data_IF_126861661239
#
_entry.id   IF_126861661239
#
_cell.length_a   1.000
_cell.length_b   1.000
_cell.length_c   1.000
_cell.angle_alpha   90.00
_cell.angle_beta   90.00
_cell.angle_gamma   90.00
#
_symmetry.space_group_name_H-M   'P 1'
#
loop_
_entity.id
_entity.type
_entity.pdbx_description
1 polymer ?
#
# COMPACT_ATOMS: atom_id res chain seq x y z
N UNK A 1 -12.49 -51.30 -59.70
CA UNK A 1 -10.95 -51.01 -59.11
C UNK A 1 -11.76 -49.77 -58.41
N UNK A 2 -11.24 -50.29 -56.73
CA UNK A 2 -12.07 -49.14 -55.62
C UNK A 2 -11.29 -48.02 -55.42
N UNK A 3 -12.23 -47.11 -55.36
CA UNK A 3 -11.94 -45.87 -54.37
C UNK A 3 -12.32 -45.78 -52.82
N UNK A 4 -10.95 -45.56 -52.41
CA UNK A 4 -11.22 -45.45 -50.67
C UNK A 4 -11.57 -44.26 -50.30
N UNK A 5 -12.67 -44.24 -49.88
CA UNK A 5 -13.05 -42.86 -49.19
C UNK A 5 -13.08 -42.94 -47.36
N UNK A 6 -12.04 -42.86 -46.95
CA UNK A 6 -12.53 -42.84 -45.33
C UNK A 6 -13.38 -41.69 -44.69
N UNK A 7 -14.30 -41.60 -44.26
CA UNK A 7 -15.16 -40.96 -42.78
C UNK A 7 -14.44 -40.26 -41.89
N UNK A 8 -14.96 -39.32 -41.88
CA UNK A 8 -14.92 -38.93 -40.14
C UNK A 8 -14.46 -37.92 -39.55
N UNK A 9 -14.73 -36.98 -40.26
CA UNK A 9 -14.85 -35.06 -39.20
C UNK A 9 -15.98 -35.19 -38.80
N UNK A 10 -16.26 -35.59 -37.54
CA UNK A 10 -17.00 -35.33 -36.29
C UNK A 10 -16.75 -34.39 -35.25
N UNK A 11 -16.44 -33.28 -36.20
CA UNK A 11 -15.67 -32.07 -35.26
C UNK A 11 -16.47 -31.45 -34.44
N UNK A 12 -17.29 -32.22 -33.39
CA UNK A 12 -18.35 -31.45 -32.48
C UNK A 12 -18.83 -29.71 -32.55
N UNK A 13 -19.89 -30.07 -33.30
CA UNK A 13 -20.78 -28.56 -32.99
C UNK A 13 -21.16 -28.32 -31.44
N UNK A 14 -20.80 -29.45 -29.91
CA UNK A 14 -20.78 -29.06 -29.00
C UNK A 14 -19.41 -28.08 -28.48
N UNK A 15 -18.62 -27.81 -29.30
CA UNK A 15 -17.28 -27.06 -28.75
C UNK A 15 -17.72 -25.84 -28.86
N UNK A 16 -18.27 -25.44 -30.31
CA UNK A 16 -19.25 -24.01 -30.32
C UNK A 16 -20.25 -23.37 -29.57
N UNK A 17 -21.49 -24.34 -28.67
CA UNK A 17 -21.67 -24.36 -27.81
C UNK A 17 -21.86 -24.04 -26.87
N UNK A 18 -20.89 -24.82 -26.06
CA UNK A 18 -19.62 -24.26 -25.02
C UNK A 18 -18.91 -23.12 -24.92
N UNK A 19 -18.86 -22.34 -25.51
CA UNK A 19 -18.16 -20.84 -25.96
C UNK A 19 -19.33 -20.10 -26.23
N UNK A 20 -20.56 -20.63 -26.53
CA UNK A 20 -22.03 -19.27 -26.95
C UNK A 20 -22.52 -19.27 -24.74
N UNK A 21 -22.14 -20.43 -24.57
CA UNK A 21 -22.83 -20.20 -22.98
C UNK A 21 -22.30 -19.32 -21.80
N UNK A 22 -20.92 -18.97 -22.30
CA UNK A 22 -19.92 -18.65 -21.20
C UNK A 22 -20.46 -16.64 -21.42
N UNK A 23 -20.54 -16.35 -22.50
CA UNK A 23 -21.06 -14.92 -22.81
C UNK A 23 -21.41 -13.85 -22.25
N UNK A 24 -22.79 -14.25 -21.42
CA UNK A 24 -23.57 -13.28 -20.98
C UNK A 24 -22.43 -13.11 -19.25
N UNK A 25 -22.02 -13.53 -18.69
CA UNK A 25 -20.76 -12.90 -17.77
C UNK A 25 -19.81 -11.95 -18.40
N UNK A 26 -19.30 -11.72 -19.38
CA UNK A 26 -18.03 -10.49 -20.06
C UNK A 26 -18.98 -9.33 -20.02
N UNK A 27 -20.34 -9.23 -20.41
CA UNK A 27 -20.50 -7.77 -20.46
C UNK A 27 -20.71 -6.98 -19.08
N UNK A 28 -20.78 -7.77 -17.81
CA UNK A 28 -21.22 -7.27 -16.40
C UNK A 28 -19.38 -6.95 -16.20
N UNK A 29 -18.30 -6.69 -16.80
CA UNK A 29 -16.79 -6.08 -16.50
C UNK A 29 -16.72 -4.66 -16.74
N UNK A 30 -17.79 -3.66 -16.28
CA UNK A 30 -17.65 -2.54 -16.16
C UNK A 30 -16.90 -2.52 -14.50
N UNK A 31 -16.02 -1.29 -14.33
CA UNK A 31 -15.06 -2.09 -13.18
C UNK A 31 -16.44 -1.47 -11.60
N UNK A 32 -16.90 -2.21 -10.80
CA UNK A 32 -16.93 -2.00 -9.58
C UNK A 32 -16.11 -0.88 -9.00
N UNK A 33 -16.69 0.22 -7.98
CA UNK A 33 -15.86 0.63 -7.48
C UNK A 33 -15.86 0.50 -5.61
N UNK A 34 -15.01 0.55 -5.04
CA UNK A 34 -14.76 0.26 -3.67
C UNK A 34 -14.80 1.57 -3.04
N UNK A 35 -15.76 2.32 -2.29
CA UNK A 35 -15.26 4.12 -2.03
C UNK A 35 -15.48 3.93 -0.29
N UNK A 36 -14.76 4.32 -0.15
CA UNK A 36 -14.78 4.54 1.39
C UNK A 36 -15.03 6.27 1.74
N UNK A 37 -16.08 6.33 1.34
CA UNK A 37 -17.03 8.01 1.81
C UNK A 37 -16.39 8.13 3.37
N UNK A 38 -15.66 8.87 3.18
CA UNK A 38 -15.90 9.85 5.03
C UNK A 38 -17.45 10.49 4.89
N UNK A 39 -18.66 9.83 4.90
CA UNK A 39 -19.45 10.95 5.32
C UNK A 39 -19.81 10.98 6.69
N UNK A 40 -19.67 12.01 7.32
CA UNK A 40 -19.97 12.69 8.42
C UNK A 40 -21.00 12.70 8.75
N UNK A 41 -21.69 11.31 9.40
CA UNK A 41 -22.99 11.57 9.59
C UNK A 41 -23.48 11.55 11.43
N UNK A 42 -23.66 12.81 11.67
CA UNK A 42 -23.77 13.31 13.15
C UNK A 42 -24.36 12.22 13.74
N UNK A 43 -23.93 12.13 15.25
CA UNK A 43 -24.75 11.15 16.09
C UNK A 43 -26.30 10.48 15.73
N UNK A 44 -26.77 9.72 15.75
CA UNK A 44 -28.38 9.48 15.27
C UNK A 44 -29.18 9.93 16.72
N UNK A 45 -30.40 10.14 16.59
CA UNK A 45 -31.29 9.90 17.70
C UNK A 45 -32.66 9.20 17.06
N UNK A 46 -33.57 8.48 17.57
CA UNK A 46 -35.08 8.02 17.06
C UNK A 46 -35.62 9.49 16.61
N UNK A 47 -35.77 10.68 17.19
CA UNK A 47 -36.19 11.68 16.36
C UNK A 47 -36.08 12.02 14.95
N UNK A 48 -34.72 11.04 14.39
CA UNK A 48 -34.32 11.64 12.82
C UNK A 48 -35.20 10.33 11.99
N UNK A 49 -35.98 9.35 12.56
CA UNK A 49 -36.28 8.07 12.22
C UNK A 49 -37.19 8.66 11.02
N UNK A 50 -37.87 9.90 10.82
CA UNK A 50 -39.38 9.93 10.32
C UNK A 50 -38.55 10.99 8.84
N UNK A 51 -37.64 11.34 9.07
CA UNK A 51 -36.67 12.32 7.53
C UNK A 51 -36.15 11.56 7.64
N UNK A 52 -35.42 10.37 8.06
CA UNK A 52 -34.79 9.42 7.07
C UNK A 52 -35.60 8.46 6.15
N UNK A 53 -36.50 8.27 7.13
CA UNK A 53 -38.18 7.62 5.77
C UNK A 53 -38.43 8.57 4.76
N UNK A 54 -38.30 9.45 5.02
CA UNK A 54 -38.75 10.88 4.06
C UNK A 54 -37.54 10.18 2.73
N UNK A 55 -36.41 10.52 3.28
CA UNK A 55 -35.57 10.56 2.24
C UNK A 55 -34.98 9.38 1.06
N UNK A 56 -35.51 7.83 2.30
CA UNK A 56 -35.45 6.47 1.30
C UNK A 56 -36.75 6.59 0.86
N UNK A 57 -37.53 6.96 1.19
CA UNK A 57 -38.99 6.82 0.05
C UNK A 57 -38.55 7.47 -0.92
N UNK A 58 -38.28 8.94 -0.83
CA UNK A 58 -37.83 9.52 -2.37
C UNK A 58 -36.83 8.79 -2.92
N UNK A 59 -35.60 8.83 -2.86
CA UNK A 59 -34.51 7.21 -3.58
C UNK A 59 -35.74 6.18 -4.45
N UNK A 60 -36.69 5.78 -3.43
CA UNK A 60 -37.46 4.76 -4.01
C UNK A 60 -38.61 5.13 -5.27
N UNK A 61 -38.89 6.28 -4.91
CA UNK A 61 -39.55 6.93 -5.54
C UNK A 61 -38.95 7.39 -7.38
N UNK A 62 -38.03 8.26 -7.05
CA UNK A 62 -36.77 8.24 -8.19
C UNK A 62 -36.47 7.36 -8.69
N UNK A 63 -36.61 6.13 -8.33
CA UNK A 63 -35.99 4.54 -9.12
C UNK A 63 -34.72 4.44 -9.09
N UNK A 64 -34.21 5.03 -7.85
CA UNK A 64 -32.66 5.40 -7.46
C UNK A 64 -32.97 3.79 -6.48
N UNK A 65 -33.56 3.52 -5.83
CA UNK A 65 -33.36 1.85 -4.82
C UNK A 65 -34.45 1.21 -5.39
N UNK A 66 -34.37 -0.55 -5.97
CA UNK A 66 -35.44 -1.43 -6.50
C UNK A 66 -35.61 -1.89 -5.04
N UNK A 67 -34.39 -2.58 -4.43
CA UNK A 67 -34.49 -3.69 -3.30
C UNK A 67 -33.72 -3.38 -2.22
N UNK A 68 -33.57 -3.72 -1.00
CA UNK A 68 -32.82 -3.33 -0.28
C UNK A 68 -32.79 -5.55 0.90
N UNK A 69 -31.53 -5.74 0.70
CA UNK A 69 -31.03 -6.87 1.19
C UNK A 69 -30.47 -6.47 2.53
N UNK A 70 -31.19 -6.69 3.74
CA UNK A 70 -30.46 -6.35 5.09
C UNK A 70 -29.42 -7.88 5.60
N UNK A 71 -28.54 -7.97 6.12
CA UNK A 71 -27.90 -9.09 6.44
C UNK A 71 -27.31 -8.70 7.86
N UNK A 72 -27.87 -9.02 8.70
CA UNK A 72 -27.25 -8.82 10.38
C UNK A 72 -25.98 -9.45 10.25
N UNK A 73 -24.84 -9.48 10.49
CA UNK A 73 -24.33 -10.76 11.05
C UNK A 73 -24.25 -11.12 12.26
N UNK A 74 -24.60 -10.46 13.35
CA UNK A 74 -24.61 -10.63 15.32
C UNK A 74 -25.87 -12.32 14.51
N UNK A 75 -26.80 -11.99 13.65
CA UNK A 75 -28.08 -13.20 13.65
C UNK A 75 -28.33 -13.96 12.44
N UNK A 76 -27.43 -13.73 11.61
CA UNK A 76 -27.31 -14.30 10.76
C UNK A 76 -28.48 -14.21 9.54
N UNK A 77 -29.50 -13.58 9.59
CA UNK A 77 -30.53 -13.07 9.80
C UNK A 77 -31.14 -12.18 7.83
N UNK A 78 -31.62 -12.51 7.37
CA UNK A 78 -31.31 -11.77 5.48
C UNK A 78 -32.79 -11.44 5.72
N UNK A 79 -32.92 -9.62 5.94
CA UNK A 79 -34.20 -9.53 5.49
C UNK A 79 -34.31 -8.64 4.16
N UNK A 80 -34.98 -9.30 3.60
CA UNK A 80 -35.09 -8.58 2.23
C UNK A 80 -36.03 -8.15 1.55
N UNK A 81 -36.60 -6.47 1.42
CA UNK A 81 -37.53 -5.67 1.42
C UNK A 81 -37.52 -5.41 -0.24
N UNK A 82 -38.81 -5.86 -0.54
CA UNK A 82 -39.12 -5.13 -2.41
C UNK A 82 -39.84 -3.84 -2.06
N UNK A 83 -39.39 -2.81 -2.96
CA UNK A 83 -39.54 -1.50 -2.99
C UNK A 83 -41.24 -1.45 -3.76
N UNK A 84 -41.43 -2.03 -4.28
CA UNK A 84 -42.85 -2.17 -5.27
C UNK A 84 -43.92 -2.14 -4.57
N UNK A 85 -44.68 -1.14 -4.43
CA UNK A 85 -46.05 -1.42 -4.04
C UNK A 85 -46.06 -0.36 -2.10
N UNK A 86 -45.31 -1.51 -1.53
CA UNK A 86 -45.77 -1.08 -0.27
C UNK A 86 -44.28 -0.31 0.73
N UNK A 87 -44.33 0.30 1.22
CA UNK A 87 -42.95 0.98 2.25
C UNK A 87 -42.94 0.91 3.49
N UNK A 88 -44.29 0.10 3.91
CA UNK A 88 -44.47 -0.16 5.32
C UNK A 88 -43.28 -1.18 5.73
N UNK A 89 -42.58 -1.81 5.34
CA UNK A 89 -41.21 -2.71 5.64
C UNK A 89 -39.49 -1.88 6.00
N UNK A 90 -39.83 -0.55 5.34
CA UNK A 90 -38.85 0.35 5.69
C UNK A 90 -39.04 1.34 7.26
N UNK A 91 -40.12 1.30 7.62
CA UNK A 91 -40.49 1.61 9.10
C UNK A 91 -39.20 0.66 10.03
N UNK A 92 -39.65 -0.66 9.71
CA UNK A 92 -39.21 -1.60 10.70
C UNK A 92 -37.69 -1.65 10.54
N UNK A 93 -36.74 -0.86 9.42
CA UNK A 93 -35.28 -0.96 9.25
C UNK A 93 -34.45 -0.33 10.71
N UNK A 94 -33.36 -1.14 11.10
CA UNK A 94 -32.70 -0.24 11.92
C UNK A 94 -32.58 1.62 11.40
N UNK A 95 -32.10 2.11 12.86
CA UNK A 95 -31.92 3.45 12.82
C UNK A 95 -30.87 3.83 11.48
N UNK A 96 -29.44 3.02 11.86
CA UNK A 96 -28.20 3.35 11.42
C UNK A 96 -28.71 3.01 9.75
N UNK A 97 -29.39 1.13 9.41
CA UNK A 97 -29.54 1.28 8.28
C UNK A 97 -30.25 2.29 7.23
N UNK A 98 -30.77 3.23 7.96
CA UNK A 98 -32.16 4.41 7.55
C UNK A 98 -30.97 5.48 6.97
N UNK A 99 -30.29 5.34 8.17
CA UNK A 99 -29.26 6.47 7.76
C UNK A 99 -28.44 6.25 6.60
N UNK A 100 -27.30 5.39 6.63
CA UNK A 100 -26.81 4.67 5.71
C UNK A 100 -27.18 4.68 4.53
N UNK A 101 -28.47 3.96 4.18
CA UNK A 101 -29.33 4.44 2.68
C UNK A 101 -29.66 5.47 2.32
N UNK A 102 -30.13 6.33 3.27
CA UNK A 102 -30.80 7.68 2.78
C UNK A 102 -29.63 8.86 2.38
N UNK A 103 -28.41 8.34 2.66
CA UNK A 103 -26.93 8.88 2.93
C UNK A 103 -26.50 8.47 1.38
N UNK A 104 -26.76 7.06 0.97
CA UNK A 104 -26.06 6.52 0.11
C UNK A 104 -27.19 6.78 -1.57
N UNK A 105 -28.26 6.08 -1.47
CA UNK A 105 -29.09 6.22 -2.32
C UNK A 105 -29.53 6.81 -3.36
N UNK A 106 -27.93 7.34 -4.42
CA UNK A 106 -28.35 7.72 -5.24
C UNK A 106 -27.53 7.35 -6.61
N UNK A 107 -28.29 7.12 -8.14
CA UNK A 107 -27.53 6.62 -9.02
C UNK A 107 -26.28 6.40 -9.31
N UNK A 108 -25.66 7.59 -8.75
CA UNK A 108 -24.10 7.61 -8.96
C UNK A 108 -23.48 6.47 -7.61
N UNK A 109 -24.03 6.14 -6.88
CA UNK A 109 -23.70 4.52 -6.10
C UNK A 109 -23.68 3.49 -6.77
N UNK A 110 -24.52 3.19 -7.70
CA UNK A 110 -24.68 1.91 -8.63
C UNK A 110 -23.24 1.48 -9.01
N UNK A 111 -23.53 0.13 -8.71
CA UNK A 111 -21.90 -0.54 -8.99
C UNK A 111 -21.14 -0.20 -7.93
N UNK A 112 -21.34 0.25 -7.25
CA UNK A 112 -20.08 0.49 -5.90
C UNK A 112 -20.87 -0.22 -4.75
N UNK A 113 -19.26 0.05 -3.72
CA UNK A 113 -19.77 -1.07 -2.34
C UNK A 113 -19.12 0.32 -1.89
N UNK A 114 -19.84 0.53 -0.63
CA UNK A 114 -19.44 1.88 0.74
C UNK A 114 -19.42 1.32 1.88
N UNK A 115 -18.25 1.79 2.68
CA UNK A 115 -18.02 1.31 3.70
C UNK A 115 -18.70 2.35 4.55
N UNK A 116 -19.78 2.72 5.90
CA UNK A 116 -20.06 3.56 6.51
C UNK A 116 -19.91 3.07 8.43
N UNK A 117 -19.06 4.15 8.92
CA UNK A 117 -19.54 4.38 10.35
C UNK A 117 -20.80 4.93 10.85
N UNK A 118 -21.52 4.41 11.61
CA UNK A 118 -22.96 5.19 11.95
C UNK A 118 -22.83 5.03 13.47
N UNK A 119 -22.93 5.98 14.05
CA UNK A 119 -23.12 6.58 15.26
C UNK A 119 -24.44 6.22 16.03
N UNK A 120 -25.05 5.84 16.87
CA UNK A 120 -25.99 6.16 17.47
C UNK A 120 -25.78 6.08 18.64
N UNK A 121 -26.85 7.29 19.54
CA UNK A 121 -26.67 7.48 20.22
C UNK A 121 -27.40 6.65 21.70
N UNK A 122 -26.47 6.31 22.30
CA UNK A 122 -26.80 4.92 23.36
C UNK A 122 -26.75 3.60 22.81
N UNK A 123 -26.43 3.86 21.52
CA UNK A 123 -26.42 2.06 21.25
C UNK A 123 -24.53 1.59 20.76
N UNK A 124 -24.02 2.88 20.34
CA UNK A 124 -22.67 2.76 19.87
C UNK A 124 -22.75 3.02 18.41
N UNK A 125 -21.62 2.47 17.87
CA UNK A 125 -21.08 2.78 16.64
C UNK A 125 -21.54 1.59 15.67
N UNK A 126 -21.92 1.13 14.62
CA UNK A 126 -22.26 0.48 13.87
C UNK A 126 -21.59 0.42 12.56
N UNK A 127 -20.98 -0.22 11.94
CA UNK A 127 -20.36 -0.54 10.90
C UNK A 127 -21.10 -1.60 9.74
N UNK A 128 -21.38 -0.46 8.54
CA UNK A 128 -21.93 -0.68 7.38
C UNK A 128 -21.16 -1.34 6.06
N UNK A 129 -21.54 -2.10 5.05
CA UNK A 129 -21.06 -2.37 3.88
C UNK A 129 -22.35 -1.94 3.39
N UNK A 130 -22.18 -1.81 2.20
CA UNK A 130 -23.19 -1.10 1.16
C UNK A 130 -22.88 -1.22 -0.37
N UNK A 131 -23.77 -2.30 -0.43
CA UNK A 131 -23.37 -3.61 -1.95
C UNK A 131 -23.94 -2.78 -3.20
N UNK A 132 -24.00 -1.47 -4.14
CA UNK A 132 -24.77 -1.43 -4.87
C UNK A 132 -25.21 -2.65 -6.25
N UNK A 133 -25.72 -2.78 -6.92
CA UNK A 133 -25.95 -3.47 -7.91
C UNK A 133 -26.17 -2.65 -8.99
N UNK A 134 -25.49 -2.65 -10.58
CA UNK A 134 -25.83 -1.59 -11.38
C UNK A 134 -27.56 -1.62 -11.45
N UNK A 135 -28.01 -2.18 -10.75
CA UNK A 135 -29.27 -2.04 -11.40
C UNK A 135 -30.70 -1.37 -10.24
N UNK A 136 -29.51 -0.86 -9.17
CA UNK A 136 -30.42 -0.28 -8.03
C UNK A 136 -30.82 -1.05 -7.02
N UNK A 137 -30.54 -2.40 -6.86
CA UNK A 137 -30.63 -3.56 -5.49
C UNK A 137 -29.36 -3.22 -4.76
N UNK A 138 -29.82 -3.43 -3.79
CA UNK A 138 -29.02 -2.77 -2.15
C UNK A 138 -28.61 -3.69 -1.85
N UNK A 139 -27.90 -4.54 -1.18
CA UNK A 139 -26.94 -5.23 0.04
C UNK A 139 -26.61 -4.53 1.14
N UNK A 140 -26.76 -4.84 2.52
CA UNK A 140 -26.60 -3.60 3.61
C UNK A 140 -26.09 -4.89 4.49
N UNK A 141 -24.62 -5.40 4.89
CA UNK A 141 -24.34 -5.83 5.56
C UNK A 141 -23.66 -4.86 6.71
N UNK A 142 -24.51 -5.65 8.05
CA UNK A 142 -24.43 -4.90 9.37
C UNK A 142 -23.43 -5.62 10.31
N UNK A 143 -22.62 -4.97 10.87
CA UNK A 143 -21.38 -5.37 11.75
C UNK A 143 -22.29 -5.39 13.30
N UNK A 144 -21.76 -6.21 14.11
CA UNK A 144 -21.92 -5.74 15.64
C UNK A 144 -21.09 -4.20 15.88
N UNK A 145 -21.83 -3.31 17.14
CA UNK A 145 -21.10 -2.45 17.41
C UNK A 145 -19.84 -2.35 17.66
N UNK A 146 -18.99 -1.74 17.10
CA UNK A 146 -17.59 -1.81 16.77
C UNK A 146 -17.19 -1.25 18.37
N UNK A 147 -15.81 -1.83 19.04
CA UNK A 147 -15.16 -1.86 20.02
C UNK A 147 -13.94 -1.57 19.85
N UNK A 148 -13.56 -0.31 20.91
CA UNK A 148 -11.95 -0.47 20.31
C UNK A 148 -11.41 -1.18 20.31
N UNK A 149 -10.39 -0.66 19.68
CA UNK A 149 -8.94 -1.74 20.01
C UNK A 149 -8.15 -2.25 21.51
N UNK A 150 -8.13 -3.26 21.92
CA UNK A 150 -7.42 -3.59 23.30
C UNK A 150 -6.03 -2.73 23.14
N UNK A 151 -5.66 -1.86 24.34
CA UNK A 151 -4.48 -1.12 24.48
C UNK A 151 -3.28 -1.93 24.13
N UNK A 152 -2.70 -1.76 23.54
CA UNK A 152 -1.00 -2.14 22.85
C UNK A 152 0.13 -1.92 24.09
N UNK A 153 1.18 -2.95 23.67
CA UNK A 153 2.43 -2.88 23.84
C UNK A 153 3.07 -1.46 23.47
N UNK A 154 4.05 -0.83 25.01
CA UNK A 154 5.00 0.16 24.76
C UNK A 154 5.69 0.49 22.94
N UNK A 155 5.99 1.26 22.23
CA UNK A 155 6.27 1.69 21.44
C UNK A 155 7.68 0.83 20.84
N UNK A 156 8.92 0.61 21.85
CA UNK A 156 9.82 -0.17 21.61
C UNK A 156 9.71 -1.54 21.71
N UNK A 157 8.85 -2.41 22.71
CA UNK A 157 8.20 -3.43 21.86
C UNK A 157 7.63 -3.37 20.16
N UNK A 158 6.99 -3.01 20.04
CA UNK A 158 6.41 -2.40 18.62
C UNK A 158 7.81 -2.75 17.79
N UNK A 159 8.82 -1.97 17.99
CA UNK A 159 10.20 -1.72 17.34
C UNK A 159 10.62 -3.20 17.14
N UNK A 160 11.07 -3.69 18.45
CA UNK A 160 11.39 -5.32 18.67
C UNK A 160 11.08 -6.34 18.23
N UNK A 161 9.73 -6.43 17.75
CA UNK A 161 8.67 -7.20 17.43
C UNK A 161 8.68 -7.03 15.56
N UNK A 162 8.69 -5.79 15.32
CA UNK A 162 8.65 -5.76 13.83
C UNK A 162 9.43 -5.22 12.66
N UNK A 163 10.74 -5.59 13.68
CA UNK A 163 12.29 -4.95 13.13
C UNK A 163 12.22 -3.32 12.64
N UNK A 164 11.44 -2.63 12.96
CA UNK A 164 11.77 -1.19 12.82
C UNK A 164 12.58 -0.26 13.41
N UNK A 165 13.10 0.58 12.77
CA UNK A 165 14.09 1.54 13.19
C UNK A 165 13.91 1.94 14.33
N UNK A 166 12.67 3.25 14.65
CA UNK A 166 12.42 4.50 15.28
C UNK A 166 11.02 4.52 15.27
N UNK A 167 10.42 4.23 16.26
CA UNK A 167 9.03 5.27 16.58
C UNK A 167 8.96 6.18 17.01
N UNK A 168 8.55 7.47 16.61
CA UNK A 168 9.07 8.39 17.62
C UNK A 168 8.09 10.09 16.74
N UNK A 169 7.61 10.99 17.64
CA UNK A 169 6.79 12.01 17.61
C UNK A 169 7.36 13.38 17.17
N UNK A 170 7.19 13.47 16.33
CA UNK A 170 7.33 15.54 16.00
C UNK A 170 6.11 16.43 16.29
N UNK A 171 6.26 16.94 17.22
CA UNK A 171 5.08 17.97 17.62
C UNK A 171 3.73 17.00 18.16
N UNK A 172 4.16 15.62 18.25
CA UNK A 172 2.61 14.69 18.73
C UNK A 172 3.06 13.66 18.82
N UNK A 173 3.20 12.98 20.28
CA UNK A 173 3.16 11.87 21.01
C UNK A 173 1.98 11.25 20.41
N UNK A 174 2.90 9.53 20.31
CA UNK A 174 2.09 8.73 19.96
C UNK A 174 0.87 8.37 21.37
N UNK A 175 0.05 8.35 21.13
CA UNK A 175 -1.23 7.68 22.10
C UNK A 175 -1.12 5.90 22.17
N UNK A 176 -1.44 5.24 23.03
CA UNK A 176 -1.86 3.67 23.16
C UNK A 176 -2.85 3.18 22.30
N UNK A 177 -3.70 4.22 22.23
CA UNK A 177 -5.01 3.37 20.95
C UNK A 177 -4.25 3.56 19.85
N UNK A 178 -3.81 4.77 19.41
CA UNK A 178 -3.02 4.80 17.97
C UNK A 178 -1.79 3.85 17.66
N UNK A 179 -0.66 3.53 18.58
CA UNK A 179 0.09 2.27 18.41
C UNK A 179 -0.72 0.81 18.33
N UNK A 180 -2.03 0.69 19.03
CA UNK A 180 -2.74 -0.38 19.11
C UNK A 180 -2.99 -0.63 17.59
N UNK A 181 -3.45 0.44 16.71
CA UNK A 181 -3.32 0.27 15.00
C UNK A 181 -2.15 0.29 14.65
N UNK A 182 -1.19 0.67 14.92
CA UNK A 182 -0.26 0.71 14.64
C UNK A 182 0.56 -1.12 14.40
N UNK A 183 0.30 -1.78 15.72
CA UNK A 183 0.60 -3.26 16.04
C UNK A 183 -0.37 -4.04 14.79
N UNK A 184 -1.77 -3.55 14.67
CA UNK A 184 -2.81 -4.51 14.12
C UNK A 184 -2.47 -3.98 12.30
N UNK A 185 -1.85 -3.18 12.15
CA UNK A 185 -1.69 -2.92 10.88
C UNK A 185 -0.18 -4.04 10.51
N UNK A 186 0.77 -3.61 11.15
CA UNK A 186 1.92 -4.35 11.00
C UNK A 186 2.13 -5.92 10.83
N UNK A 187 0.73 -6.46 11.99
CA UNK A 187 0.40 -8.15 12.24
C UNK A 187 -0.25 -8.44 11.34
N UNK A 188 -1.04 -7.73 10.28
CA UNK A 188 -1.80 -7.79 8.28
C UNK A 188 -0.30 -8.24 7.27
N UNK A 189 0.86 -7.76 8.01
CA UNK A 189 1.75 -8.39 6.68
C UNK A 189 2.56 -9.64 6.95
N UNK A 190 2.76 -10.23 5.76
CA UNK A 190 3.50 -11.52 5.56
C UNK A 190 4.63 -11.44 6.45
N UNK A 191 5.32 -11.99 6.10
CA UNK A 191 6.78 -12.66 7.01
C UNK A 191 7.74 -11.51 5.80
N UNK A 192 7.64 -11.72 4.44
CA UNK A 192 8.38 -11.57 3.09
C UNK A 192 7.83 -9.78 2.85
N UNK A 193 7.00 -9.56 3.21
CA UNK A 193 6.53 -7.67 3.35
C UNK A 193 6.85 -7.24 4.52
N UNK A 194 6.66 -7.85 6.28
CA UNK A 194 7.37 -7.39 7.11
C UNK A 194 9.16 -7.49 6.61
N UNK A 195 9.76 -7.98 6.00
CA UNK A 195 11.27 -7.95 5.75
C UNK A 195 11.35 -6.27 4.76
N UNK A 196 10.11 -6.38 3.81
CA UNK A 196 10.08 -5.62 3.23
C UNK A 196 9.46 -3.95 3.69
N UNK A 197 9.47 -4.09 4.96
CA UNK A 197 8.91 -2.72 5.27
C UNK A 197 10.22 -2.48 6.98
N UNK A 198 10.91 -3.85 6.97
CA UNK A 198 12.18 -3.74 8.05
C UNK A 198 13.18 -2.24 7.63
N UNK A 199 13.28 -1.87 9.21
CA UNK A 199 14.46 -0.76 9.40
C UNK A 199 13.52 0.45 8.78
N UNK A 200 12.68 0.34 8.57
CA UNK A 200 11.46 2.20 8.64
C UNK A 200 11.58 2.72 10.05
N UNK A 201 10.79 4.04 9.60
CA UNK A 201 10.91 4.64 10.64
C UNK A 201 9.37 5.57 10.88
N UNK A 202 8.56 5.19 11.81
CA UNK A 202 7.31 5.81 11.80
C UNK A 202 7.53 7.04 12.49
N UNK A 203 6.76 8.07 12.31
CA UNK A 203 6.84 9.69 13.01
C UNK A 203 5.58 9.81 12.72
N UNK A 204 4.95 9.82 14.51
CA UNK A 204 3.73 10.73 14.80
C UNK A 204 3.71 12.43 14.43
N UNK A 205 2.82 13.03 13.83
CA UNK A 205 2.97 14.41 13.55
C UNK A 205 1.81 15.15 13.41
N UNK A 206 1.60 16.13 13.88
CA UNK A 206 0.03 16.70 14.07
C UNK A 206 -0.55 16.78 12.15
N UNK A 207 0.16 17.31 11.53
CA UNK A 207 -0.20 17.49 10.18
C UNK A 207 0.96 17.95 9.08
N UNK A 208 0.20 17.60 7.83
CA UNK A 208 1.42 18.05 6.83
C UNK A 208 1.65 19.49 6.76
N UNK A 209 2.96 19.64 6.38
CA UNK A 209 3.56 21.48 6.39
C UNK A 209 2.84 21.77 4.90
N UNK A 210 2.58 21.20 4.04
CA UNK A 210 2.62 22.03 2.65
C UNK A 210 1.27 21.99 2.39
N UNK A 211 0.28 22.58 3.47
CA UNK A 211 -1.35 22.53 3.56
C UNK A 211 -2.57 21.99 2.97
N UNK A 212 -2.18 20.57 2.14
CA UNK A 212 -3.20 19.30 2.10
C UNK A 212 -3.50 18.92 3.28
N UNK A 213 -4.45 18.60 3.11
CA UNK A 213 -5.14 17.31 4.48
C UNK A 213 -4.72 16.01 4.23
N UNK A 214 -3.40 15.61 4.29
CA UNK A 214 -2.84 14.24 4.59
C UNK A 214 -3.09 13.42 5.41
N UNK A 215 -3.63 11.98 5.66
CA UNK A 215 -3.73 11.10 6.79
C UNK A 215 -2.51 10.45 6.87
N UNK A 216 -2.01 10.15 5.91
CA UNK A 216 -0.55 9.33 6.31
C UNK A 216 0.35 10.30 4.90
N UNK A 217 1.81 9.63 4.89
CA UNK A 217 2.57 9.82 3.75
C UNK A 217 4.13 8.90 4.08
N UNK A 218 4.13 8.26 3.11
CA UNK A 218 5.58 7.43 2.99
C UNK A 218 6.28 8.79 2.38
N UNK A 219 7.82 8.71 2.62
CA UNK A 219 8.88 9.37 2.13
C UNK A 219 10.28 8.29 2.29
N UNK A 220 10.88 8.65 1.04
CA UNK A 220 12.35 8.74 1.12
C UNK A 220 12.96 9.17 1.19
N UNK A 221 14.19 9.61 1.51
CA UNK A 221 15.38 10.90 1.44
C UNK A 221 16.81 10.45 1.43
N UNK A 222 17.20 11.72 1.98
CA UNK A 222 18.67 10.86 2.62
C UNK A 222 19.10 10.85 3.74
N UNK A 223 17.96 10.69 4.69
CA UNK A 223 17.91 9.97 6.14
C UNK A 223 17.04 9.53 6.09
N UNK A 224 16.78 8.10 5.52
CA UNK A 224 15.88 7.24 5.06
C UNK A 224 14.65 7.08 4.73
N UNK A 225 14.34 5.67 4.70
CA UNK A 225 12.44 5.52 4.40
C UNK A 225 11.67 5.52 5.63
N UNK A 226 10.40 6.44 5.46
CA UNK A 226 9.56 6.30 6.72
C UNK A 226 8.40 7.05 6.43
N UNK A 227 7.46 6.58 7.39
CA UNK A 227 5.96 6.52 7.19
C UNK A 227 5.72 8.15 8.23
N UNK A 228 4.85 9.29 7.64
CA UNK A 228 4.44 10.07 8.73
C UNK A 228 2.88 9.33 8.84
N UNK A 229 2.24 9.74 10.24
CA UNK A 229 1.08 9.65 10.60
C UNK A 229 0.54 10.61 11.17
N UNK A 230 -0.63 11.48 10.39
CA UNK A 230 -0.95 12.71 11.01
C UNK A 230 -2.60 12.42 12.05
N UNK A 231 -2.53 13.58 12.54
CA UNK A 231 -4.14 13.44 12.85
C UNK A 231 -5.20 13.33 12.21
N UNK A 232 -5.43 13.21 11.23
CA UNK A 232 -6.28 13.26 10.39
C UNK A 232 -6.78 11.30 9.73
N UNK A 233 -5.26 10.75 9.92
CA UNK A 233 -5.84 9.12 9.76
C UNK A 233 -6.56 8.77 11.06
N UNK A 234 -6.27 9.02 12.11
CA UNK A 234 -7.02 8.66 13.30
C UNK A 234 -8.98 9.61 13.54
N UNK A 235 -8.85 10.72 12.83
CA UNK A 235 -10.04 11.56 12.68
C UNK A 235 -10.95 10.59 12.21
N UNK A 236 -10.19 10.05 10.71
CA UNK A 236 -11.02 9.18 9.79
C UNK A 236 -12.00 7.88 10.62
N UNK A 237 -11.37 7.46 12.29
CA UNK A 237 -11.96 6.47 12.69
C UNK A 237 -13.67 6.65 13.79
N UNK A 238 -14.07 8.34 13.32
CA UNK A 238 -15.48 8.44 13.75
C UNK A 238 -16.23 8.10 12.41
N UNK A 239 -16.09 8.03 11.50
CA UNK A 239 -16.64 7.85 10.14
C UNK A 239 -16.34 6.55 9.32
N UNK A 240 -15.22 5.77 9.51
CA UNK A 240 -15.15 4.70 8.78
C UNK A 240 -14.50 3.71 9.56
N UNK A 241 -14.46 2.45 8.55
CA UNK A 241 -13.97 1.48 8.96
C UNK A 241 -13.17 0.53 7.64
N UNK A 242 -12.19 -0.30 8.15
CA UNK A 242 -11.48 -1.67 7.11
C UNK A 242 -12.20 -2.50 7.44
N UNK A 243 -12.10 -3.29 6.68
CA UNK A 243 -12.29 -4.88 6.80
C UNK A 243 -13.93 -5.24 6.72
N UNK A 244 -14.06 -6.54 6.93
CA UNK A 244 -15.68 -6.55 7.14
C UNK A 244 -16.18 -6.17 7.59
N UNK A 245 -17.68 -5.75 7.76
CA UNK A 245 -18.26 -5.30 9.17
C UNK A 245 -18.36 -6.35 10.36
N UNK A 246 -18.30 -7.73 9.95
CA UNK A 246 -18.14 -8.93 11.19
C UNK A 246 -17.38 -8.60 12.07
N UNK A 247 -15.58 -8.04 11.24
CA UNK A 247 -14.48 -7.90 12.22
C UNK A 247 -13.83 -6.67 11.70
N UNK A 248 -14.33 -5.61 11.98
CA UNK A 248 -13.87 -4.26 11.44
C UNK A 248 -12.81 -4.05 12.22
N UNK A 249 -12.14 -3.11 11.89
CA UNK A 249 -10.95 -2.44 12.18
C UNK A 249 -11.00 -0.86 11.79
N UNK A 250 -10.10 0.08 12.85
CA UNK A 250 -10.40 1.35 12.39
C UNK A 250 -10.03 1.81 11.26
N UNK A 251 -10.66 2.68 10.70
CA UNK A 251 -10.20 3.44 9.27
C UNK A 251 -8.52 3.65 9.00
N UNK A 252 -8.27 4.36 10.44
CA UNK A 252 -6.68 4.50 10.65
C UNK A 252 -6.07 3.43 9.92
N UNK A 253 -5.94 2.20 10.26
CA UNK A 253 -5.26 1.45 9.87
C UNK A 253 -5.27 1.20 8.18
N UNK A 254 -6.67 1.36 7.76
CA UNK A 254 -6.23 1.45 6.03
C UNK A 254 -5.18 2.64 5.51
N UNK A 255 -5.04 3.98 6.35
CA UNK A 255 -4.25 4.59 6.26
C UNK A 255 -2.48 3.93 6.12
N UNK A 256 -2.58 3.30 7.42
CA UNK A 256 -1.11 2.74 7.84
C UNK A 256 -0.96 1.56 6.38
N UNK A 257 -1.71 0.58 6.36
CA UNK A 257 -1.67 -0.28 5.11
C UNK A 257 -1.38 0.56 4.09
N UNK A 258 -1.75 1.44 3.78
CA UNK A 258 -1.89 2.46 2.35
C UNK A 258 -0.32 2.70 2.52
N UNK A 259 0.23 3.03 3.63
CA UNK A 259 1.89 3.86 3.31
C UNK A 259 2.39 2.57 3.45
N UNK A 260 2.54 1.52 4.15
CA UNK A 260 2.86 0.48 4.00
C UNK A 260 3.14 -0.28 2.77
N UNK A 261 1.90 -0.28 1.79
CA UNK A 261 2.16 -0.74 0.63
C UNK A 261 3.08 0.21 -0.27
N UNK A 262 3.08 1.69 -0.15
CA UNK A 262 3.99 2.28 -0.69
C UNK A 262 5.58 2.25 -0.59
N UNK A 263 6.22 1.66 0.81
CA UNK A 263 7.11 1.32 1.54
C UNK A 263 7.49 -0.29 0.80
N UNK A 264 6.81 -1.13 0.15
CA UNK A 264 6.42 -2.46 -0.10
C UNK A 264 6.88 -2.10 -1.60
N UNK A 265 6.01 -1.54 -2.58
CA UNK A 265 6.67 -0.78 -3.63
C UNK A 265 7.88 -0.67 -3.99
N UNK A 266 8.19 0.28 -3.27
CA UNK A 266 9.58 0.89 -3.12
C UNK A 266 10.56 0.28 -2.60
N UNK A 267 10.81 -0.81 -1.78
CA UNK A 267 11.77 -2.33 -1.67
C UNK A 267 12.47 -2.82 -2.55
N UNK A 268 12.31 -2.69 -4.06
CA UNK A 268 13.46 -2.90 -4.45
C UNK A 268 14.55 -1.93 -4.68
N UNK A 269 14.29 -0.54 -4.81
CA UNK A 269 15.00 0.62 -4.76
C UNK A 269 15.39 1.37 -3.51
N UNK A 270 15.04 0.54 -2.28
CA UNK A 270 15.68 0.94 -0.90
C UNK A 270 17.11 0.03 -1.33
N UNK A 271 16.55 -1.31 -1.70
CA UNK A 271 18.13 -1.86 -1.64
C UNK A 271 19.16 -1.83 -2.92
N UNK A 272 18.81 -1.42 -3.89
CA UNK A 272 19.81 -1.12 -5.05
C UNK A 272 20.12 0.42 -4.28
N UNK A 273 19.58 1.14 -3.30
CA UNK A 273 20.02 1.97 -2.62
C UNK A 273 21.24 2.07 -1.28
N UNK A 274 20.89 1.29 -0.60
CA UNK A 274 21.89 0.69 -0.13
C UNK A 274 23.15 0.29 -0.53
N UNK A 275 22.91 -0.60 -1.39
CA UNK A 275 23.63 -1.05 -2.15
C UNK A 275 25.28 -0.19 -2.31
N UNK A 276 24.55 0.99 -3.42
CA UNK A 276 25.23 2.39 -3.66
C UNK A 276 25.80 2.75 -2.49
N UNK A 277 25.24 3.00 -1.39
CA UNK A 277 25.29 3.99 0.01
C UNK A 277 26.61 3.00 0.21
N UNK A 278 27.09 1.29 0.66
CA UNK A 278 28.06 0.34 0.75
C UNK A 278 28.64 1.03 -0.07
N UNK A 279 28.62 1.21 -1.16
CA UNK A 279 29.86 1.62 -2.51
C UNK A 279 30.43 2.51 -2.22
N UNK A 280 29.79 3.80 -1.96
CA UNK A 280 30.27 5.04 -1.61
C UNK A 280 31.11 5.05 -0.21
N UNK A 281 30.44 4.75 0.46
CA UNK A 281 31.32 4.45 1.98
C UNK A 281 32.93 3.80 1.41
N UNK A 282 32.87 2.32 0.92
CA UNK A 282 34.11 1.88 0.35
C UNK A 282 35.23 2.50 -0.47
N UNK A 283 34.54 3.14 -1.24
CA UNK A 283 35.10 4.42 -2.10
C UNK A 283 35.76 5.28 -1.12
N UNK A 284 34.91 5.99 0.01
CA UNK A 284 35.84 7.35 0.99
C UNK A 284 36.89 6.32 1.69
N UNK A 285 36.93 5.05 2.07
CA UNK A 285 38.08 4.54 2.52
C UNK A 285 39.07 4.45 1.64
N UNK A 286 39.24 3.63 0.27
CA UNK A 286 39.99 3.47 -0.52
C UNK A 286 40.59 4.47 -0.48
N UNK A 287 40.19 5.91 -1.00
CA UNK A 287 40.11 7.02 -1.69
C UNK A 287 41.52 7.98 -0.24
N UNK A 288 40.94 7.61 1.11
CA UNK A 288 41.43 8.10 2.20
C UNK A 288 43.30 7.47 2.15
N UNK A 289 42.86 6.44 1.96
CA UNK A 289 44.37 5.18 1.82
C UNK A 289 45.07 5.43 0.72
N UNK A 290 44.27 6.05 -0.30
CA UNK A 290 45.26 6.41 -1.70
C UNK A 290 46.14 8.11 -1.42
N UNK A 291 45.01 8.78 -0.95
CA UNK A 291 45.62 9.88 -0.38
C UNK A 291 47.02 10.05 0.43
N UNK A 292 46.90 9.16 1.96
CA UNK A 292 47.81 9.31 2.38
C UNK A 292 49.28 8.09 2.25
N UNK A 293 48.98 7.22 1.05
CA UNK A 293 49.52 6.22 0.41
C UNK A 293 50.64 7.39 -1.02
N UNK A 294 49.73 8.69 -1.54
CA UNK A 294 50.51 9.28 -2.19
C UNK A 294 51.05 10.33 -1.75
N UNK A 295 50.64 10.82 -0.73
CA UNK A 295 51.57 12.29 0.60
C UNK A 295 53.04 10.86 1.03
N UNK A 296 53.06 10.25 0.98
CA UNK A 296 54.31 9.16 1.51
C UNK A 296 55.31 9.13 0.27
N UNK A 297 54.18 8.91 -1.03
CA UNK A 297 55.24 8.58 -2.20
C UNK A 297 55.75 9.96 -2.33
N UNK A 298 55.19 11.09 -2.52
CA UNK A 298 55.56 12.51 -2.67
C UNK A 298 56.91 12.79 -1.69
N UNK A 299 56.41 12.63 -0.62
CA UNK A 299 57.83 12.50 0.66
C UNK A 299 59.43 11.57 0.18
N UNK A 300 59.10 10.84 -0.09
CA UNK A 300 59.97 9.95 -0.84
C UNK A 300 60.67 10.74 -2.31
N UNK A 301 59.74 11.10 -2.91
CA UNK A 301 59.99 11.52 -4.27
C UNK A 301 61.33 12.75 -2.94
N UNK A 302 60.72 13.78 -2.40
CA UNK A 302 61.62 14.98 -2.26
C UNK A 302 62.70 14.15 -1.57
N UNK A 303 63.14 13.08 -1.01
CA UNK A 303 64.11 12.47 -0.11
C UNK A 303 65.19 11.83 -1.54
N UNK A 304 64.81 11.40 -2.05
CA UNK A 304 65.36 10.92 -3.52
C UNK A 304 65.91 11.95 -4.23
N UNK A 305 65.18 12.94 -4.43
CA UNK A 305 66.05 14.44 -5.16
C UNK A 305 66.34 14.95 -3.98
N UNK A 306 67.23 14.65 -2.67
CA UNK A 306 67.61 15.41 -1.81
C UNK A 306 68.97 14.31 -2.25
N UNK A 307 68.70 12.97 -2.23
CA UNK A 307 69.95 12.16 -2.37
C UNK A 307 70.80 12.51 -3.59
N UNK A 308 70.02 12.50 -4.62
CA UNK A 308 70.54 13.12 -5.89
C UNK A 308 71.66 14.13 -6.05
N UNK A 309 70.74 15.00 -5.00
CA UNK A 309 72.10 16.50 -5.07
C UNK A 309 73.09 16.15 -3.81
N UNK A 310 72.95 15.62 -3.06
CA UNK A 310 74.14 15.03 -2.43
C UNK A 310 75.56 14.03 -3.00
N UNK A 311 75.00 13.75 -4.38
CA UNK A 311 76.35 12.74 -4.69
C UNK A 311 76.46 11.65 -4.15
N UNK A 312 75.94 11.00 -3.14
CA UNK A 312 76.18 9.89 -2.37
C UNK A 312 75.71 8.47 -2.76
N UNK A 313 75.97 7.74 -3.69
CA UNK A 313 75.52 6.68 -4.48
C UNK A 313 74.81 5.58 -3.64
N UNK A 314 75.38 5.43 -2.53
CA UNK A 314 74.54 4.64 -1.67
C UNK A 314 73.50 4.97 -0.97
N UNK A 315 73.01 5.81 -0.86
CA UNK A 315 71.58 6.98 -0.21
C UNK A 315 70.91 7.25 -1.39
N UNK A 316 71.40 7.36 -2.66
CA UNK A 316 71.00 7.20 -3.85
C UNK A 316 69.97 5.94 -4.29
N UNK A 317 70.81 4.83 -4.23
CA UNK A 317 70.04 3.37 -4.48
C UNK A 317 68.85 3.14 -3.12
N UNK A 318 69.10 3.37 -1.98
CA UNK A 318 68.40 3.25 -0.86
C UNK A 318 66.89 4.12 -1.19
N UNK A 319 66.88 5.59 -1.54
CA UNK A 319 65.79 6.24 -1.68
C UNK A 319 65.02 5.71 -2.96
N UNK A 320 65.94 5.20 -4.35
CA UNK A 320 65.33 4.97 -5.36
C UNK A 320 64.40 3.58 -4.98
N UNK A 321 64.81 2.51 -4.25
CA UNK A 321 63.92 1.52 -3.91
C UNK A 321 62.61 2.02 -3.36
N UNK A 322 63.03 2.70 -1.98
CA UNK A 322 61.84 2.83 -1.40
C UNK A 322 61.07 3.62 -1.97
N UNK A 323 61.17 4.84 -3.31
CA UNK A 323 60.23 5.41 -4.34
C UNK A 323 59.89 4.21 -5.10
N UNK A 324 60.26 3.40 -5.47
CA UNK A 324 59.79 2.63 -6.38
C UNK A 324 58.67 1.67 -5.89
N UNK A 325 59.05 1.62 -4.17
CA UNK A 325 58.15 0.69 -3.46
C UNK A 325 57.16 1.50 -3.33
N UNK A 326 56.93 2.66 -2.42
CA UNK A 326 55.89 3.72 -2.79
C UNK A 326 54.63 4.16 -4.15
N UNK A 327 55.27 4.35 -4.89
CA UNK A 327 55.16 4.21 -6.56
C UNK A 327 54.54 2.92 -6.52
N UNK A 328 54.74 1.36 -6.80
CA UNK A 328 53.88 0.78 -6.49
C UNK A 328 52.90 0.44 -5.85
N UNK A 329 52.36 0.87 -4.26
CA UNK A 329 51.91 0.58 -3.63
C UNK A 329 50.51 1.71 -4.09
N UNK A 330 51.25 3.11 -4.56
CA UNK A 330 50.20 4.10 -4.81
C UNK A 330 49.08 3.59 -6.26
N UNK A 331 50.07 3.23 -7.12
CA UNK A 331 49.67 2.66 -8.51
C UNK A 331 48.28 1.92 -8.23
N UNK A 332 48.67 0.79 -7.03
CA UNK A 332 47.41 -0.58 -6.43
C UNK A 332 46.37 0.06 -6.25
N UNK A 333 47.05 1.09 -5.18
CA UNK A 333 45.71 1.86 -4.33
C UNK A 333 44.66 2.67 -5.57
N UNK A 334 45.58 3.09 -6.50
CA UNK A 334 44.65 3.83 -7.52
C UNK A 334 43.86 3.21 -8.51
N UNK A 335 44.49 1.88 -8.90
CA UNK A 335 43.92 1.15 -9.66
C UNK A 335 42.59 0.23 -8.63
N UNK A 336 42.68 0.08 -7.30
CA UNK A 336 41.41 -0.36 -6.56
C UNK A 336 40.69 0.62 -6.39
N UNK A 337 41.15 2.12 -6.40
CA UNK A 337 40.19 3.11 -6.71
C UNK A 337 38.91 3.46 -7.93
N UNK A 338 39.66 3.28 -9.06
CA UNK A 338 39.35 2.88 -10.23
C UNK A 338 38.40 1.77 -10.55
N UNK A 339 38.37 0.71 -9.84
CA UNK A 339 37.64 -0.40 -9.80
C UNK A 339 36.18 -0.15 -8.96
N UNK A 340 36.69 0.53 -7.70
CA UNK A 340 35.51 1.08 -6.42
C UNK A 340 34.49 1.65 -7.41
N UNK A 341 35.33 2.92 -8.01
CA UNK A 341 34.42 3.73 -8.55
C UNK A 341 33.37 3.29 -9.75
N UNK A 342 33.93 2.43 -10.74
CA UNK A 342 33.02 1.92 -11.60
C UNK A 342 32.03 1.17 -10.92
N UNK A 343 32.20 0.34 -10.03
CA UNK A 343 31.12 -0.65 -9.95
C UNK A 343 30.17 0.73 -9.08
N UNK A 344 30.48 1.32 -8.21
CA UNK A 344 29.09 2.96 -7.82
C UNK A 344 29.25 3.14 -8.94
N UNK A 345 28.99 3.66 -10.03
CA UNK A 345 28.35 3.96 -11.14
C UNK A 345 27.85 3.17 -11.60
N UNK A 346 27.85 1.91 -11.67
CA UNK A 346 27.13 0.77 -12.32
C UNK A 346 25.92 0.60 -11.41
N UNK A 347 25.87 0.84 -9.68
CA UNK A 347 25.09 0.44 -8.98
C UNK A 347 24.23 1.80 -9.04
N UNK A 348 24.83 2.94 -9.22
CA UNK A 348 24.06 3.98 -9.35
C UNK A 348 23.30 4.05 -10.67
N UNK A 349 24.09 3.40 -11.45
CA UNK A 349 22.54 3.22 -12.71
C UNK A 349 21.65 2.06 -12.38
N UNK A 350 21.93 0.98 -11.84
CA UNK A 350 20.97 0.30 -11.42
C UNK A 350 19.73 0.90 -10.55
N UNK A 351 20.19 1.48 -9.24
CA UNK A 351 19.08 2.35 -8.95
C UNK A 351 18.34 3.56 -9.58
N UNK A 352 19.20 4.15 -10.18
CA UNK A 352 18.15 5.09 -11.05
C UNK A 352 16.96 4.21 -11.88
N UNK A 353 17.46 2.79 -12.59
CA UNK A 353 16.67 2.40 -13.48
C UNK A 353 15.18 2.10 -12.61
N UNK A 354 15.85 1.33 -11.27
CA UNK A 354 14.43 0.49 -10.46
C UNK A 354 13.74 1.68 -10.17
N UNK A 355 14.56 3.05 -9.73
CA UNK A 355 13.24 4.25 -9.26
C UNK A 355 12.64 4.58 -10.02
N UNK A 356 12.88 4.95 -11.72
CA UNK A 356 12.06 5.47 -12.60
C UNK A 356 11.08 4.35 -13.15
N UNK A 357 11.49 3.00 -12.89
CA UNK A 357 10.75 1.94 -13.31
C UNK A 357 10.81 0.57 -12.70
N UNK A 358 9.70 0.86 -11.56
CA UNK A 358 9.61 0.56 -10.43
C UNK A 358 9.28 -1.10 -10.79
N UNK A 359 10.07 -1.93 -10.88
CA UNK A 359 9.35 -3.72 -11.32
C UNK A 359 7.84 -4.15 -10.52
N UNK A 360 7.69 -3.98 -9.12
CA UNK A 360 6.55 -3.98 -8.73
C UNK A 360 5.29 -3.15 -9.10
N UNK A 361 5.44 -2.57 -9.34
CA UNK A 361 4.61 -1.40 -10.20
C UNK A 361 4.34 -1.96 -11.59
N UNK A 362 5.16 -2.27 -12.41
CA UNK A 362 5.20 -3.08 -13.91
C UNK A 362 4.30 -4.14 -13.72
N UNK A 363 4.77 -4.82 -12.93
CA UNK A 363 4.14 -6.12 -12.86
C UNK A 363 2.72 -6.01 -12.15
N UNK A 364 2.17 -5.31 -10.99
CA UNK A 364 1.19 -4.47 -10.62
C UNK A 364 0.27 -4.13 -12.10
N UNK A 365 0.92 -3.10 -12.62
CA UNK A 365 -0.01 -2.62 -14.14
C UNK A 365 -0.39 -3.45 -15.36
N UNK A 366 0.10 -4.99 -15.06
CA UNK A 366 0.04 -5.83 -15.78
C UNK A 366 -1.47 -6.45 -15.04
N UNK A 367 -1.23 -6.88 -14.07
CA UNK A 367 -2.69 -7.44 -13.07
C UNK A 367 -3.77 -6.11 -13.50
N UNK A 368 -3.74 -5.16 -13.14
CA UNK A 368 -5.30 -4.10 -13.30
C UNK A 368 -5.55 -4.23 -14.99
N UNK A 369 -4.94 -4.93 -16.19
CA UNK A 369 -5.41 -5.06 -17.60
C UNK A 369 -5.82 -3.85 -17.54
N UNK A 370 -5.51 -2.77 -17.57
CA UNK A 370 -6.29 -1.33 -18.08
C UNK A 370 -6.95 -0.96 -17.00
N UNK A 371 -7.91 -1.17 -15.81
CA UNK A 371 -8.57 -1.41 -15.00
C UNK A 371 -8.06 -0.21 -14.15
N UNK A 372 -8.93 0.63 -13.92
CA UNK A 372 -8.67 2.16 -12.88
C UNK A 372 -8.62 1.18 -11.46
N UNK A 373 -7.50 1.57 -10.42
CA UNK A 373 -7.66 1.54 -8.68
C UNK A 373 -8.88 1.48 -8.29
N UNK A 374 -8.87 0.60 -7.49
CA UNK A 374 -10.49 0.36 -6.67
C UNK A 374 -10.88 1.36 -6.09
N UNK A 375 -10.59 2.36 -5.65
CA UNK A 375 -10.97 3.75 -5.02
C UNK A 375 -10.85 4.96 -5.71
N UNK A 376 -11.58 5.84 -5.37
CA UNK A 376 -11.66 7.23 -6.32
C UNK A 376 -9.85 7.69 -6.19
N UNK A 377 -9.59 7.61 -4.80
CA UNK A 377 -8.29 8.50 -4.57
C UNK A 377 -7.24 7.17 -5.28
N UNK A 378 -7.61 5.79 -5.40
CA UNK A 378 -6.06 4.98 -6.04
C UNK A 378 -6.41 5.31 -7.60
N UNK A 379 -7.37 5.91 -8.05
CA UNK A 379 -7.51 6.20 -9.56
C UNK A 379 -6.64 7.34 -10.07
N UNK A 380 -5.81 7.70 -9.15
CA UNK A 380 -5.55 9.19 -9.29
C UNK A 380 -3.90 8.86 -10.03
N UNK A 381 -3.77 7.81 -9.66
CA UNK A 381 -1.92 7.55 -10.40
C UNK A 381 -1.86 5.75 -10.03
N UNK A 382 -1.07 5.11 -10.60
CA UNK A 382 -0.35 3.97 -10.33
C UNK A 382 0.14 3.73 -8.77
N UNK A 383 0.74 4.46 -8.67
CA UNK A 383 1.15 4.46 -7.34
C UNK A 383 0.21 4.37 -6.03
N UNK A 384 -0.67 5.22 -6.01
CA UNK A 384 -1.99 5.18 -5.91
C UNK A 384 -3.12 4.08 -5.65
N UNK A 385 -3.18 3.99 -6.87
CA UNK A 385 -3.74 2.74 -6.95
C UNK A 385 -3.46 1.62 -6.21
N UNK A 386 -2.06 0.82 -6.40
CA UNK A 386 -1.25 -0.19 -5.73
C UNK A 386 -1.52 0.17 -4.30
N UNK A 387 -1.00 0.96 -3.45
CA UNK A 387 -1.19 1.14 -1.98
C UNK A 387 -2.61 1.22 -1.42
N UNK A 388 -3.72 1.67 -2.53
CA UNK A 388 -4.93 1.49 -2.14
C UNK A 388 -5.54 -0.06 -2.12
N UNK A 389 -4.72 -0.63 -3.26
CA UNK A 389 -5.54 -2.07 -3.33
C UNK A 389 -4.23 -2.76 -2.32
N UNK A 390 -3.00 -3.13 -2.21
CA UNK A 390 -3.03 -3.30 -1.05
C UNK A 390 -3.20 -3.32 0.49
N UNK A 391 -3.87 -1.91 0.61
CA UNK A 391 -4.85 -1.81 1.60
C UNK A 391 -5.80 -2.53 1.81
N UNK A 392 -6.54 -2.67 0.79
CA UNK A 392 -7.53 -3.57 1.20
C UNK A 392 -7.38 -4.88 0.98
N UNK A 393 -6.15 -5.42 -0.28
CA UNK A 393 -5.27 -6.99 0.36
C UNK A 393 -5.41 -7.38 1.57
N UNK A 394 -4.56 -6.59 2.64
CA UNK A 394 -4.64 -6.91 4.38
C UNK A 394 -5.41 -6.33 4.94
N UNK A 395 -6.49 -5.55 4.66
CA UNK A 395 -7.09 -5.24 5.31
C UNK A 395 -8.43 -5.56 5.33
N UNK A 396 -9.26 -5.66 4.20
CA UNK A 396 -10.55 -6.40 3.53
C UNK A 396 -10.07 -7.24 2.08
N UNK A 397 -9.89 -8.42 1.90
CA UNK A 397 -9.59 -9.14 0.92
C UNK A 397 -10.74 -9.10 -0.49
N UNK A 398 -11.45 -9.48 0.60
CA UNK A 398 -13.30 -10.06 0.04
C UNK A 398 -13.46 -8.18 -0.66
N UNK A 399 -13.47 -7.52 -0.04
CA UNK A 399 -13.49 -6.31 -1.12
C UNK A 399 -12.70 -6.15 -1.96
N UNK A 400 -11.39 -6.44 -1.69
CA UNK A 400 -10.79 -6.38 -3.64
C UNK A 400 -10.97 -7.19 -4.43
N UNK A 401 -11.47 -8.56 -4.06
CA UNK A 401 -11.68 -9.76 -5.04
C UNK A 401 -12.88 -9.60 -5.82
N UNK A 402 -13.75 -8.66 -4.82
CA UNK A 402 -15.19 -8.17 -5.70
C UNK A 402 -14.76 -7.15 -6.28
N UNK A 403 -14.31 -5.84 -6.44
CA UNK A 403 -13.25 -5.09 -7.52
C UNK A 403 -12.67 -5.24 -8.38
N UNK A 404 -11.49 -6.08 -7.76
CA UNK A 404 -10.49 -6.42 -8.78
C UNK A 404 -9.52 -7.60 -8.66
N UNK A 405 -10.25 -8.59 -9.14
CA UNK A 405 -10.34 -10.23 -8.74
C UNK A 405 -8.79 -10.45 -9.46
N UNK A 406 -8.25 -9.85 -10.45
CA UNK A 406 -6.91 -10.38 -11.24
C UNK A 406 -6.26 -9.61 -10.43
N UNK A 407 -6.44 -8.45 -9.42
CA UNK A 407 -5.53 -7.98 -8.42
C UNK A 407 -4.99 -8.69 -7.39
N UNK A 408 -6.46 -9.03 -7.10
CA UNK A 408 -6.42 -9.84 -5.23
C UNK A 408 -5.39 -11.21 -6.11
N UNK A 409 -6.15 -11.72 -6.85
CA UNK A 409 -5.25 -13.38 -7.59
C UNK A 409 -3.91 -13.25 -7.11
N UNK A 410 -3.14 -11.78 -7.70
CA UNK A 410 -1.75 -11.16 -8.45
C UNK A 410 -1.18 -11.04 -6.83
N UNK A 411 -1.85 -10.50 -6.06
CA UNK A 411 -1.73 -10.52 -4.25
C UNK A 411 -1.07 -11.69 -3.52
N UNK A 412 -2.14 -12.95 -3.88
CA UNK A 412 -2.07 -14.23 -3.42
C UNK A 412 -0.91 -15.33 -3.62
N UNK A 413 -1.10 -14.89 -5.40
CA UNK A 413 0.52 -15.50 -6.27
C UNK A 413 2.00 -14.84 -5.36
N UNK A 414 2.05 -13.38 -4.36
CA UNK A 414 2.66 -12.42 -4.46
C UNK A 414 3.54 -11.88 -5.43
N UNK A 415 2.48 -11.78 -6.12
CA UNK A 415 3.27 -10.57 -7.50
C UNK A 415 3.86 -9.60 -7.06
N UNK A 416 3.72 -9.12 -5.77
CA UNK A 416 4.09 -7.87 -5.48
C UNK A 416 5.44 -7.97 -4.74
N UNK A 417 5.81 -9.31 -4.82
CA UNK A 417 6.89 -9.85 -3.83
C UNK A 417 8.21 -10.50 -4.65
N UNK A 418 7.85 -10.89 -5.97
CA UNK A 418 8.57 -10.88 -7.17
C UNK A 418 8.90 -9.86 -8.02
N UNK A 419 10.26 -9.53 -8.16
CA UNK A 419 10.64 -8.13 -8.69
C UNK A 419 12.19 -8.46 -9.46
#
# INVERSE_FOLDING_TARGET
>A
MALSLAPGTGLSLLALLLVALSLPVLAEARSRSYDRDTLAIEELGEGQRALLLRRVQAAVARRSLRSISLQSASTGHVQRLTLKGSLDGLARLPLQVLAAVAATAAPRSWGSERDLLISVRGQGRYPLSLIYSRRGDLTVEQGPPMTGLAQTAAAGELRARFGLSRIVGRGRSWRSGELAVVAASLARLSAAERQAVEGLVLVRAPAWPGGRRHAGRYRKDSRGARILVYDRAFEGDRHGFLGSPQRPSPASMSTLLHELGHAVADFPARLAWQAVDRQQALQKRVYKDYRQSYRRYRSAYRGYRAALASGRRSLIQEREQTLLDRQQQTERLAGRLKRVQREQRKLARQYRKVQRFSPVLRSYRKALAGRRGPTRYGRTSLHESFAESFALYRGDPQALHRVLPAVFQWFEEGGHLVW
#
